data_IF_359750505302
#
_entry.id   IF_359750505302
#
_cell.length_a   1.000
_cell.length_b   1.000
_cell.length_c   1.000
_cell.angle_alpha   90.00
_cell.angle_beta   90.00
_cell.angle_gamma   90.00
#
_symmetry.space_group_name_H-M   'P 1'
#
loop_
_entity.id
_entity.type
_entity.pdbx_description
1 polymer ?
#
# COMPACT_ATOMS: atom_id res chain seq x y z
N UNK A 1 -10.89 9.89 24.44
CA UNK A 1 -9.48 8.91 24.06
C UNK A 1 -10.30 7.78 24.23
N UNK A 2 -10.75 6.71 25.36
CA UNK A 2 -11.68 5.67 25.48
C UNK A 2 -12.31 5.25 24.40
N UNK A 3 -13.19 6.13 24.11
CA UNK A 3 -14.47 5.50 22.86
C UNK A 3 -13.60 5.28 21.38
N UNK A 4 -12.64 6.03 20.99
CA UNK A 4 -11.85 5.60 19.64
C UNK A 4 -10.87 3.86 19.38
N UNK A 5 -10.56 3.57 21.15
CA UNK A 5 -9.85 1.82 21.18
C UNK A 5 -11.26 1.48 20.74
N UNK A 6 -12.40 1.31 21.72
CA UNK A 6 -13.77 0.60 22.00
C UNK A 6 -14.27 0.31 20.11
N UNK A 7 -14.57 1.62 19.36
CA UNK A 7 -14.86 1.50 18.16
C UNK A 7 -13.78 0.95 17.04
N UNK A 8 -12.29 1.23 17.26
CA UNK A 8 -11.42 0.03 16.33
C UNK A 8 -11.35 -1.14 16.89
N UNK A 9 -11.89 -2.01 17.94
CA UNK A 9 -11.68 -2.66 18.70
C UNK A 9 -12.90 -3.68 17.68
N UNK A 10 -14.11 -2.96 18.13
CA UNK A 10 -14.94 -3.51 17.77
C UNK A 10 -15.37 -3.49 15.56
N UNK A 11 -14.68 -3.05 15.26
CA UNK A 11 -14.53 -2.71 13.84
C UNK A 11 -13.00 -4.08 13.28
N UNK A 12 -12.62 -4.20 13.90
CA UNK A 12 -11.33 -5.44 14.16
C UNK A 12 -11.71 -6.74 14.03
N UNK A 13 -12.70 -6.78 14.97
CA UNK A 13 -13.18 -7.79 15.39
C UNK A 13 -14.57 -8.28 14.30
N UNK A 14 -15.26 -6.92 13.70
CA UNK A 14 -16.33 -7.44 12.27
C UNK A 14 -15.71 -7.63 11.06
N UNK A 15 -13.53 -7.00 10.68
CA UNK A 15 -12.88 -7.93 10.12
C UNK A 15 -12.82 -9.06 9.95
N UNK A 16 -12.44 -9.48 11.33
CA UNK A 16 -12.08 -10.71 11.71
C UNK A 16 -13.13 -11.47 11.35
N UNK A 17 -14.44 -11.44 11.55
CA UNK A 17 -15.41 -12.61 11.15
C UNK A 17 -15.76 -12.28 9.82
N UNK A 18 -15.77 -11.57 9.01
CA UNK A 18 -15.84 -11.67 7.65
C UNK A 18 -14.67 -12.28 6.98
N UNK A 19 -13.39 -12.13 7.78
CA UNK A 19 -12.61 -12.54 6.53
C UNK A 19 -11.63 -13.64 6.59
N UNK A 20 -11.32 -14.02 8.61
CA UNK A 20 -10.62 -14.77 8.80
C UNK A 20 -11.45 -15.91 9.86
N UNK A 21 -12.67 -15.94 9.94
CA UNK A 21 -13.71 -17.28 9.87
C UNK A 21 -12.91 -18.32 8.85
N UNK A 22 -13.39 -19.39 9.57
CA UNK A 22 -13.63 -20.44 8.73
C UNK A 22 -14.56 -20.68 7.61
N UNK A 23 -15.36 -20.32 8.24
CA UNK A 23 -16.88 -20.20 7.33
C UNK A 23 -17.05 -18.58 7.26
N UNK A 24 -16.66 -17.67 6.33
CA UNK A 24 -16.60 -16.32 6.28
C UNK A 24 -18.05 -15.80 5.31
N UNK A 25 -18.54 -14.88 6.03
CA UNK A 25 -19.99 -14.42 5.47
C UNK A 25 -19.87 -14.28 3.63
N UNK A 26 -18.91 -13.60 3.36
CA UNK A 26 -18.59 -13.39 1.86
C UNK A 26 -18.02 -14.74 0.78
N UNK A 27 -18.07 -15.80 1.08
CA UNK A 27 -17.59 -16.82 0.77
C UNK A 27 -16.33 -16.75 0.13
N UNK A 28 -15.41 -16.00 0.73
CA UNK A 28 -14.09 -16.12 0.53
C UNK A 28 -13.24 -16.56 0.96
N UNK A 29 -12.72 -17.92 0.94
CA UNK A 29 -11.76 -18.53 1.98
C UNK A 29 -10.13 -18.38 1.80
N UNK A 30 -9.84 -17.77 2.72
CA UNK A 30 -8.28 -17.43 3.06
C UNK A 30 -7.26 -18.41 3.44
N UNK A 31 -6.38 -18.78 2.69
CA UNK A 31 -5.42 -20.07 3.78
C UNK A 31 -4.80 -19.09 4.68
N UNK A 32 -4.08 -20.51 5.68
CA UNK A 32 -3.61 -19.64 6.44
C UNK A 32 -2.64 -18.52 6.52
N UNK A 33 -1.81 -18.66 5.65
CA UNK A 33 -0.67 -17.88 5.44
C UNK A 33 -1.29 -16.20 4.84
N UNK A 34 -2.62 -16.42 4.17
CA UNK A 34 -3.09 -15.06 3.56
C UNK A 34 -4.10 -14.30 4.52
N UNK A 35 -4.40 -15.15 5.74
CA UNK A 35 -4.65 -14.68 6.86
C UNK A 35 -3.57 -13.86 7.71
N UNK A 36 -3.01 -14.36 8.24
CA UNK A 36 -1.46 -14.12 8.30
C UNK A 36 -1.35 -12.71 8.09
N UNK A 37 -0.81 -12.80 6.89
CA UNK A 37 -0.93 -11.78 5.80
C UNK A 37 -1.78 -10.33 6.29
N UNK A 38 -3.07 -10.62 5.82
CA UNK A 38 -4.32 -9.94 5.98
C UNK A 38 -3.87 -9.21 7.19
N UNK A 39 -4.04 -9.62 8.61
CA UNK A 39 -4.11 -9.70 9.76
C UNK A 39 -2.77 -8.40 10.28
N UNK A 40 -1.56 -8.65 9.49
CA UNK A 40 -0.41 -7.94 9.51
C UNK A 40 -0.83 -6.72 9.23
N UNK A 41 -1.43 -6.63 7.48
CA UNK A 41 -1.62 -5.40 6.81
C UNK A 41 -2.65 -4.51 7.82
N UNK A 42 -3.44 -4.72 8.20
CA UNK A 42 -4.75 -4.62 9.39
C UNK A 42 -4.56 -3.89 10.29
N UNK A 43 -3.25 -4.64 11.26
CA UNK A 43 -2.37 -4.06 12.35
C UNK A 43 -1.62 -2.57 11.69
N UNK A 44 -1.57 -2.10 10.96
CA UNK A 44 -0.82 -1.12 10.24
C UNK A 44 0.47 -1.93 10.18
N UNK A 45 1.36 -2.74 9.96
CA UNK A 45 2.67 -3.07 9.47
C UNK A 45 2.95 -3.01 8.19
N UNK A 46 4.30 -3.04 7.85
CA UNK A 46 4.73 -2.78 6.09
C UNK A 46 5.06 -4.42 6.15
N UNK A 47 4.76 -4.38 5.02
CA UNK A 47 4.92 -6.32 4.78
C UNK A 47 5.54 -6.93 3.57
N UNK A 48 6.44 -7.19 3.32
CA UNK A 48 6.71 -8.00 2.30
C UNK A 48 5.96 -9.00 2.00
N UNK A 49 5.21 -9.44 0.73
CA UNK A 49 4.24 -10.55 0.53
C UNK A 49 4.76 -11.45 -0.05
N UNK A 50 5.28 -12.62 -0.46
CA UNK A 50 6.21 -13.23 -1.47
C UNK A 50 5.40 -14.79 -1.21
N UNK A 51 5.99 -15.07 -2.45
CA UNK A 51 5.53 -16.67 -2.95
C UNK A 51 5.18 -17.18 -4.73
N UNK A 52 5.25 -18.35 -4.65
CA UNK A 52 4.81 -18.69 -6.04
C UNK A 52 3.87 -17.74 -6.80
N UNK A 53 3.58 -18.18 -8.19
CA UNK A 53 2.84 -17.71 -8.91
C UNK A 53 1.30 -18.14 -8.64
N UNK A 54 0.20 -17.51 -9.11
CA UNK A 54 -1.37 -18.26 -9.02
C UNK A 54 -1.45 -18.13 -7.16
N UNK A 55 -0.85 -18.38 -5.82
CA UNK A 55 -1.01 -18.19 -4.31
C UNK A 55 -2.01 -17.46 -4.14
N UNK A 56 -2.46 -16.08 -4.88
CA UNK A 56 -3.76 -15.17 -4.51
C UNK A 56 -2.80 -13.99 -4.00
N UNK A 57 -1.91 -13.48 -3.80
CA UNK A 57 -1.23 -12.66 -3.54
C UNK A 57 -1.67 -11.24 -3.92
N UNK A 58 -2.34 -11.18 -5.28
CA UNK A 58 -2.95 -9.77 -5.68
C UNK A 58 -4.57 -9.59 -5.01
N UNK A 59 -5.10 -10.94 -4.66
CA UNK A 59 -6.25 -11.32 -4.53
C UNK A 59 -6.28 -10.47 -2.95
N UNK A 60 -5.33 -10.95 -2.17
CA UNK A 60 -5.45 -10.21 -0.86
C UNK A 60 -5.00 -8.32 -0.98
N UNK A 61 -4.14 -8.15 -2.17
CA UNK A 61 -3.96 -6.04 -1.98
C UNK A 61 -5.41 -5.92 -2.50
N UNK A 62 -6.25 -6.32 -3.49
CA UNK A 62 -7.34 -5.92 -4.19
C UNK A 62 -8.49 -5.73 -2.92
N UNK A 63 -9.08 -7.05 -1.93
CA UNK A 63 -9.14 -7.19 -0.51
C UNK A 63 -9.46 -6.08 -0.07
N UNK A 64 -8.10 -6.23 0.38
CA UNK A 64 -7.34 -5.12 1.40
C UNK A 64 -7.67 -3.47 0.74
N UNK A 65 -7.62 -2.95 -0.28
CA UNK A 65 -7.49 -2.04 -0.96
C UNK A 65 -9.55 -1.58 -1.02
N UNK A 66 -10.11 -2.74 -1.37
CA UNK A 66 -11.37 -2.50 -1.38
C UNK A 66 -12.52 -1.85 -0.16
N UNK A 67 -11.57 -2.95 1.14
CA UNK A 67 -12.06 -2.65 2.74
C UNK A 67 -11.97 -1.14 2.98
N UNK A 68 -10.62 -1.18 2.85
CA UNK A 68 -10.04 0.35 3.47
C UNK A 68 -10.12 1.60 2.50
N UNK A 69 -10.49 1.56 1.42
CA UNK A 69 -10.36 2.65 0.41
C UNK A 69 -11.23 4.24 1.08
N UNK A 70 -12.51 3.29 1.64
CA UNK A 70 -13.06 4.94 2.33
C UNK A 70 -12.57 5.24 3.40
N UNK A 71 -11.56 5.03 3.98
CA UNK A 71 -10.61 4.78 5.60
C UNK A 71 -9.22 5.85 5.00
N UNK A 72 -8.90 5.30 4.23
CA UNK A 72 -7.57 5.47 4.21
C UNK A 72 -7.04 5.89 2.47
N UNK A 73 -5.73 6.53 2.21
CA UNK A 73 -5.58 6.90 1.17
C UNK A 73 -4.84 5.79 0.81
N UNK A 74 -4.97 5.11 -0.44
CA UNK A 74 -4.33 3.72 -0.62
C UNK A 74 -3.74 4.03 -1.92
N UNK A 75 -2.56 3.99 -1.82
CA UNK A 75 -1.72 4.10 -3.79
C UNK A 75 -1.35 2.75 -3.74
N UNK A 76 -2.37 2.42 -4.91
CA UNK A 76 -2.78 1.30 -5.22
C UNK A 76 -1.70 0.57 -6.80
N UNK A 77 -0.62 0.31 -6.55
CA UNK A 77 0.33 0.48 -7.66
C UNK A 77 0.82 -0.58 -8.07
N UNK A 78 1.80 -0.76 -9.57
CA UNK A 78 2.34 -1.60 -9.77
C UNK A 78 3.69 -1.70 -10.43
N UNK A 79 4.36 -2.27 -11.02
CA UNK A 79 5.57 -2.11 -11.70
C UNK A 79 5.36 -2.08 -12.98
N UNK A 80 4.01 -2.61 -13.70
CA UNK A 80 4.12 -2.39 -15.10
C UNK A 80 2.50 -2.16 -15.25
N UNK A 81 2.34 -1.68 -16.30
CA UNK A 81 0.91 -1.01 -16.92
C UNK A 81 -0.03 -2.19 -16.58
N UNK A 82 0.11 -3.48 -17.35
CA UNK A 82 -0.93 -4.45 -17.28
C UNK A 82 -1.41 -4.97 -15.81
N UNK A 83 0.22 -5.15 -14.90
CA UNK A 83 -0.56 -5.76 -13.63
C UNK A 83 -1.33 -4.30 -12.72
N UNK A 84 -1.02 -2.91 -12.97
CA UNK A 84 -1.71 -2.39 -12.47
C UNK A 84 -3.19 -2.27 -13.24
N UNK A 85 -3.70 -2.34 -14.38
CA UNK A 85 -4.52 -2.33 -14.61
C UNK A 85 -5.39 -3.57 -13.91
N UNK A 86 -4.75 -5.13 -13.71
CA UNK A 86 -5.79 -5.56 -13.37
C UNK A 86 -5.87 -5.62 -11.65
N UNK A 87 -5.32 -4.92 -10.58
CA UNK A 87 -5.42 -4.67 -9.48
C UNK A 87 -6.61 -3.19 -9.08
N UNK A 88 -6.56 -3.25 -10.30
CA UNK A 88 -7.49 -1.80 -10.61
C UNK A 88 -6.43 -0.62 -10.14
N UNK A 89 -5.48 -0.40 -9.67
CA UNK A 89 -4.53 1.13 -9.82
C UNK A 89 -3.71 1.16 -10.68
N UNK A 90 -2.42 2.07 -10.54
CA UNK A 90 -1.72 2.68 -11.81
C UNK A 90 -0.31 1.83 -11.46
N UNK A 91 0.55 2.78 -12.20
CA UNK A 91 1.77 2.29 -12.68
C UNK A 91 2.38 3.41 -10.96
N UNK A 92 3.72 2.52 -10.57
CA UNK A 92 4.68 3.06 -9.26
C UNK A 92 4.75 4.83 -9.79
N UNK A 93 5.97 4.66 -11.24
CA UNK A 93 5.88 5.35 -11.97
C UNK A 93 4.91 6.89 -11.88
N UNK A 94 4.18 6.57 -12.45
CA UNK A 94 2.88 7.63 -12.60
C UNK A 94 2.12 8.00 -11.63
N UNK A 95 2.26 6.78 -10.14
CA UNK A 95 1.64 7.15 -9.23
C UNK A 95 2.35 8.63 -8.30
N UNK A 96 3.62 8.13 -8.04
CA UNK A 96 4.49 8.51 -7.62
C UNK A 96 4.80 9.57 -7.74
N UNK A 97 4.94 10.26 -9.59
CA UNK A 97 5.34 11.32 -10.41
C UNK A 97 6.98 11.25 -10.42
N UNK A 98 7.63 10.09 -10.58
CA UNK A 98 8.94 10.25 -10.44
C UNK A 98 9.75 9.64 -11.78
N UNK A 99 8.73 9.76 -12.93
CA UNK A 99 8.46 9.83 -14.60
C UNK A 99 9.73 8.60 -14.63
N UNK A 100 10.92 8.27 -14.81
CA UNK A 100 12.13 7.09 -15.40
C UNK A 100 12.90 6.93 -14.09
N UNK A 101 12.61 7.87 -12.85
CA UNK A 101 13.14 7.15 -11.67
C UNK A 101 14.89 7.56 -11.78
N UNK A 102 15.29 8.45 -13.11
CA UNK A 102 16.84 7.98 -12.98
C UNK A 102 17.15 9.20 -12.32
N UNK A 103 16.38 11.01 -12.05
CA UNK A 103 17.19 11.42 -11.77
C UNK A 103 17.43 11.62 -10.19
N UNK A 104 18.48 11.81 -9.15
CA UNK A 104 18.62 11.89 -8.07
C UNK A 104 17.46 11.80 -6.86
N UNK A 105 17.31 11.78 -5.65
CA UNK A 105 16.12 11.35 -5.19
C UNK A 105 15.84 13.56 -4.88
N UNK A 106 16.51 14.08 -4.60
CA UNK A 106 16.47 15.96 -4.49
C UNK A 106 16.40 16.24 -5.88
N UNK A 107 16.09 16.02 -6.78
CA UNK A 107 15.65 16.78 -8.19
C UNK A 107 14.29 16.34 -8.50
N UNK A 108 13.86 14.71 -8.38
CA UNK A 108 12.72 14.39 -8.08
C UNK A 108 11.89 14.96 -7.01
N UNK A 109 12.07 15.32 -6.05
CA UNK A 109 11.35 16.01 -4.27
C UNK A 109 11.20 17.57 -5.50
N UNK A 110 12.13 18.16 -5.94
CA UNK A 110 11.84 18.91 -6.85
C UNK A 110 10.91 19.56 -7.96
N UNK A 111 11.02 18.58 -8.23
CA UNK A 111 9.86 18.05 -9.32
C UNK A 111 8.68 18.00 -9.14
N UNK A 112 8.29 17.05 -8.13
CA UNK A 112 7.03 16.89 -7.14
C UNK A 112 6.53 17.63 -6.59
N UNK A 113 7.32 18.77 -6.07
CA UNK A 113 7.16 20.08 -5.63
C UNK A 113 6.52 21.03 -5.99
N UNK A 114 6.93 20.84 -7.83
CA UNK A 114 6.25 22.11 -8.45
C UNK A 114 5.00 21.81 -8.75
N UNK A 115 4.39 20.53 -8.29
CA UNK A 115 3.33 20.58 -8.80
C UNK A 115 2.12 19.72 -7.89
N UNK A 116 1.46 20.63 -7.45
CA UNK A 116 0.50 20.89 -5.96
C UNK A 116 -0.07 19.36 -5.75
N UNK A 117 -0.69 18.93 -7.20
CA UNK A 117 -1.46 17.34 -6.33
C UNK A 117 -0.28 16.31 -6.67
N UNK A 118 1.01 16.46 -7.03
CA UNK A 118 2.17 15.13 -6.47
C UNK A 118 2.09 15.19 -5.12
N UNK A 119 2.58 16.49 -4.80
CA UNK A 119 2.67 16.75 -3.54
C UNK A 119 1.63 16.43 -2.53
N UNK A 120 0.28 17.29 -2.76
CA UNK A 120 -0.55 16.50 -1.97
C UNK A 120 -0.65 15.00 -1.55
N UNK A 121 -0.68 14.29 -3.23
CA UNK A 121 -0.97 13.22 -2.93
C UNK A 121 0.31 11.89 -2.21
N UNK A 122 1.76 13.04 -2.23
CA UNK A 122 2.27 11.55 -0.90
C UNK A 122 2.46 12.54 0.35
N UNK A 123 2.11 14.18 0.82
CA UNK A 123 1.22 14.32 1.64
C UNK A 123 0.63 13.20 2.19
N UNK A 124 -0.72 12.90 1.53
CA UNK A 124 -2.12 12.44 1.88
C UNK A 124 -1.96 11.03 2.04
N UNK A 125 -1.12 10.58 1.62
CA UNK A 125 -1.00 8.65 1.29
C UNK A 125 -0.61 8.21 2.55
N UNK A 126 -1.73 7.18 3.04
CA UNK A 126 -1.67 6.32 3.90
C UNK A 126 -0.72 5.34 3.73
N UNK A 127 -0.84 4.20 2.73
CA UNK A 127 -0.75 3.37 2.19
C UNK A 127 -0.56 3.33 1.17
N UNK A 128 1.09 2.73 0.67
CA UNK A 128 1.62 2.38 -0.71
C UNK A 128 1.61 1.15 -0.75
N UNK A 129 1.03 0.78 -1.81
CA UNK A 129 0.52 -0.96 -2.37
C UNK A 129 1.99 -1.39 -3.41
N UNK A 130 2.60 -1.75 -3.30
CA UNK A 130 3.33 -1.83 -4.77
C UNK A 130 3.27 -3.77 -5.41
N UNK A 131 2.64 -3.80 -5.97
CA UNK A 131 2.19 -5.32 -6.52
C UNK A 131 3.61 -5.75 -8.07
N UNK A 132 4.18 -6.75 -8.42
CA UNK A 132 5.01 -7.15 -9.00
C UNK A 132 6.18 -5.98 -8.70
N UNK A 133 6.91 -6.56 -6.96
CA UNK A 133 8.11 -5.69 -6.30
C UNK A 133 9.12 -6.30 -7.24
N UNK A 134 9.34 -7.93 -7.31
CA UNK A 134 10.67 -8.02 -8.01
C UNK A 134 10.66 -7.16 -8.97
N UNK A 135 10.16 -6.27 -9.80
CA UNK A 135 11.11 -5.52 -10.94
C UNK A 135 11.09 -4.17 -9.88
N UNK A 136 10.89 -4.27 -8.99
CA UNK A 136 11.57 -2.59 -8.21
C UNK A 136 13.14 -3.06 -7.41
N UNK A 137 13.56 -2.03 -8.13
CA UNK A 137 15.22 -2.47 -7.64
C UNK A 137 15.56 -1.48 -6.57
N UNK A 138 16.63 -1.95 -5.82
CA UNK A 138 16.60 -1.89 -4.48
C UNK A 138 17.05 0.12 -4.27
N UNK A 139 17.65 0.88 -5.61
CA UNK A 139 18.13 1.80 -6.03
C UNK A 139 16.92 2.70 -5.71
N UNK A 140 15.93 2.03 -6.49
CA UNK A 140 14.96 2.89 -6.86
C UNK A 140 13.91 2.73 -5.47
N UNK A 141 13.91 1.65 -4.82
CA UNK A 141 13.24 1.83 -3.98
C UNK A 141 13.78 2.68 -2.31
N UNK A 142 15.17 2.81 -2.40
CA UNK A 142 15.93 3.94 -1.32
C UNK A 142 15.51 5.37 -1.81
N UNK A 143 15.28 5.64 -3.02
CA UNK A 143 14.73 7.10 -3.60
C UNK A 143 13.16 6.97 -3.41
N UNK A 144 12.91 6.41 -3.58
CA UNK A 144 11.59 6.66 -3.08
C UNK A 144 10.67 6.98 -1.17
N UNK A 145 11.63 6.16 -0.80
CA UNK A 145 11.64 6.12 0.56
C UNK A 145 12.11 7.73 1.11
N UNK A 146 13.03 8.20 0.60
CA UNK A 146 14.13 9.49 0.93
C UNK A 146 13.05 10.55 0.50
N UNK A 147 12.62 10.14 -0.83
CA UNK A 147 11.20 11.21 -1.35
C UNK A 147 9.96 11.55 -0.28
N UNK A 148 9.53 10.50 0.56
CA UNK A 148 8.32 9.70 1.59
C UNK A 148 8.81 11.20 2.33
N UNK A 149 10.34 10.69 3.01
CA UNK A 149 10.59 11.24 4.28
C UNK A 149 11.00 12.65 4.31
N UNK A 150 11.25 13.12 2.95
CA UNK A 150 11.41 14.98 2.41
C UNK A 150 10.16 15.74 2.73
N UNK A 151 9.23 15.00 1.66
CA UNK A 151 8.17 15.90 1.31
C UNK A 151 7.31 15.37 2.83
N UNK A 152 6.96 14.66 3.21
CA UNK A 152 6.71 14.28 4.31
C UNK A 152 7.03 14.99 6.15
N UNK A 153 8.23 15.27 5.51
CA UNK A 153 8.95 16.34 6.70
C UNK A 153 9.14 15.53 8.04
N UNK A 154 9.40 14.13 7.57
CA UNK A 154 9.33 12.51 9.03
C UNK A 154 10.44 11.84 8.81
N UNK A 155 11.06 11.95 9.52
CA UNK A 155 12.30 10.88 9.49
C UNK A 155 11.84 9.56 9.61
N UNK A 156 11.03 9.09 10.17
CA UNK A 156 10.48 8.04 10.35
C UNK A 156 10.66 7.04 8.65
N UNK A 157 10.63 5.49 8.64
CA UNK A 157 10.54 5.27 7.07
C UNK A 157 9.70 5.61 6.23
N UNK A 158 9.96 5.72 5.33
CA UNK A 158 8.46 6.15 4.20
C UNK A 158 7.91 7.75 4.77
N UNK A 159 8.40 8.49 6.04
CA UNK A 159 8.00 9.23 5.97
C UNK A 159 6.73 9.35 7.70
N UNK A 160 6.87 7.93 7.39
CA UNK A 160 5.72 7.82 8.68
C UNK A 160 4.34 7.01 8.45
#
# INVERSE_FOLDING_TARGET
MWKLEDEYCKEMYTLQSKYLSDTPENGIRLTKKQKEAYVKMMEGNSIFLTGPGGVGKTKIIRMFSEEFSNRKVIGLTSMTGTSALLIGGTTLHSYTGIKLGSACAKVLVTQIMSKAYLRKRWTDLDILMIDEVSMLTPVLFDKLEEIARTLRRNNKPFGG
#
